data_IF_768898185805
#
_entry.id   IF_768898185805
#
_cell.length_a   1.000
_cell.length_b   1.000
_cell.length_c   1.000
_cell.angle_alpha   90.00
_cell.angle_beta   90.00
_cell.angle_gamma   90.00
#
_symmetry.space_group_name_H-M   'P 1'
#
loop_
_entity.id
_entity.type
_entity.pdbx_description
1 polymer ?
#
# COMPACT_ATOMS: atom_id res chain seq x y z
N UNK A 1 -19.51 19.69 17.77
CA UNK A 1 -18.58 18.62 16.84
C UNK A 1 -18.13 19.23 15.73
N UNK A 2 -16.57 20.03 15.65
CA UNK A 2 -16.51 20.28 14.48
C UNK A 2 -15.73 19.17 13.39
N UNK A 3 -15.34 20.19 12.07
CA UNK A 3 -14.84 18.60 10.97
C UNK A 3 -13.80 18.16 11.58
N UNK A 4 -12.71 19.03 12.27
CA UNK A 4 -11.28 18.42 12.61
C UNK A 4 -11.45 17.69 13.95
N UNK A 5 -12.86 18.39 14.52
CA UNK A 5 -13.32 16.85 16.01
C UNK A 5 -13.60 15.26 15.52
N UNK A 6 -14.49 15.68 14.85
CA UNK A 6 -15.04 14.63 13.92
C UNK A 6 -13.95 13.62 13.22
N UNK A 7 -13.22 13.94 12.47
CA UNK A 7 -12.07 13.30 11.75
C UNK A 7 -11.18 13.01 12.75
N UNK A 8 -10.77 13.58 13.63
CA UNK A 8 -9.78 12.54 14.65
C UNK A 8 -10.17 11.89 15.88
N UNK A 9 -11.76 12.06 15.69
CA UNK A 9 -12.45 11.09 16.95
C UNK A 9 -13.26 10.11 16.21
N UNK A 10 -14.59 10.06 16.14
CA UNK A 10 -15.80 9.17 15.48
C UNK A 10 -15.21 8.10 14.08
N UNK A 11 -14.60 9.38 13.28
CA UNK A 11 -14.40 9.13 11.93
C UNK A 11 -13.52 7.89 11.51
N UNK A 12 -12.26 8.61 12.69
CA UNK A 12 -11.00 7.62 12.28
C UNK A 12 -11.40 6.62 13.54
N UNK A 13 -11.68 6.33 14.45
CA UNK A 13 -12.56 5.08 15.17
C UNK A 13 -12.95 4.25 13.99
N UNK A 14 -14.14 4.31 13.13
CA UNK A 14 -15.03 3.84 12.36
C UNK A 14 -13.88 3.18 11.35
N UNK A 15 -13.07 3.85 10.56
CA UNK A 15 -12.03 3.48 9.76
C UNK A 15 -11.19 2.70 10.02
N UNK A 16 -10.55 2.47 11.21
CA UNK A 16 -9.91 1.52 12.09
C UNK A 16 -10.65 0.20 12.04
N UNK A 17 -11.59 0.42 12.63
CA UNK A 17 -12.69 -0.98 12.68
C UNK A 17 -12.89 -1.85 11.27
N UNK A 18 -13.05 -1.01 10.51
CA UNK A 18 -13.64 -1.14 9.40
C UNK A 18 -12.22 -1.76 8.24
N UNK A 19 -10.90 -1.51 8.45
CA UNK A 19 -9.62 -1.40 8.19
C UNK A 19 -9.08 -3.03 9.15
N UNK A 20 -9.51 -2.91 9.98
CA UNK A 20 -9.07 -4.42 11.26
C UNK A 20 -10.13 -5.26 10.36
N UNK A 21 -11.31 -5.01 10.50
CA UNK A 21 -12.51 -6.27 9.81
C UNK A 21 -12.18 -6.82 8.71
N UNK A 22 -11.66 -6.30 8.17
CA UNK A 22 -12.26 -5.82 6.57
C UNK A 22 -10.59 -6.47 6.24
N UNK A 23 -9.12 -6.38 6.89
CA UNK A 23 -8.32 -7.46 6.69
C UNK A 23 -8.91 -9.02 6.66
N UNK A 24 -8.87 -8.93 8.49
CA UNK A 24 -9.57 -9.81 9.08
C UNK A 24 -10.07 -10.51 8.39
N UNK A 25 -11.28 -10.07 7.68
CA UNK A 25 -12.31 -10.87 6.64
C UNK A 25 -11.19 -11.35 5.10
N UNK A 26 -10.86 -10.65 4.76
CA UNK A 26 -10.22 -11.40 3.50
C UNK A 26 -9.34 -12.32 4.18
N UNK A 27 -8.23 -11.91 4.71
CA UNK A 27 -7.58 -13.41 5.37
C UNK A 27 -8.14 -14.95 5.77
N UNK A 28 -9.16 -14.34 6.43
CA UNK A 28 -10.17 -15.51 6.89
C UNK A 28 -10.79 -15.90 5.27
N UNK A 29 -11.25 -15.12 4.43
CA UNK A 29 -11.39 -16.20 3.20
C UNK A 29 -10.12 -16.69 2.79
N UNK A 30 -9.55 -16.58 2.56
CA UNK A 30 -8.48 -16.87 1.93
C UNK A 30 -7.26 -17.67 2.59
N UNK A 31 -7.88 -18.15 3.68
CA UNK A 31 -7.31 -19.22 4.72
C UNK A 31 -8.70 -20.28 4.46
N UNK A 32 -9.16 -20.07 4.92
CA UNK A 32 -10.59 -20.85 5.02
C UNK A 32 -11.41 -21.50 3.76
N UNK A 33 -10.91 -20.63 2.50
CA UNK A 33 -11.42 -20.96 1.17
C UNK A 33 -10.82 -22.72 0.81
N UNK A 34 -11.55 -23.61 0.94
CA UNK A 34 -11.17 -24.55 0.52
C UNK A 34 -10.53 -24.84 -0.84
N UNK A 35 -8.87 -24.71 -0.47
CA UNK A 35 -7.64 -24.80 -2.10
C UNK A 35 -8.57 -26.65 -1.80
N UNK A 36 -8.16 -27.35 -3.06
CA UNK A 36 -8.33 -28.69 -3.46
C UNK A 36 -7.12 -29.19 -2.70
N UNK A 37 -7.39 -30.36 -2.28
CA UNK A 37 -6.11 -31.30 -2.29
C UNK A 37 -5.22 -31.78 -2.91
N UNK A 38 -4.17 -31.69 -2.97
CA UNK A 38 -3.11 -31.50 -4.01
C UNK A 38 -2.71 -32.87 -3.82
N UNK A 39 -3.66 -34.11 -5.13
CA UNK A 39 -3.30 -35.20 -5.00
C UNK A 39 -1.73 -35.99 -5.63
N UNK A 40 -1.07 -35.16 -6.25
CA UNK A 40 0.09 -35.66 -6.09
C UNK A 40 1.44 -35.79 -4.75
N UNK A 41 2.26 -36.86 -5.10
CA UNK A 41 3.05 -37.07 -3.99
C UNK A 41 4.31 -35.73 -3.79
N UNK A 42 4.24 -35.46 -2.82
CA UNK A 42 5.07 -34.50 -2.23
C UNK A 42 7.10 -34.74 -3.08
N UNK A 43 7.43 -34.37 -3.80
CA UNK A 43 9.03 -33.93 -4.00
C UNK A 43 9.71 -33.55 -3.57
N UNK A 44 9.59 -32.44 -2.76
CA UNK A 44 10.67 -32.00 -1.77
C UNK A 44 9.81 -31.61 -0.37
N UNK A 45 10.84 -31.91 0.96
CA UNK A 45 10.24 -31.88 1.90
C UNK A 45 10.43 -29.94 2.63
N UNK A 46 11.22 -29.11 2.14
CA UNK A 46 11.71 -27.72 2.42
C UNK A 46 10.59 -26.85 1.86
N UNK A 47 9.35 -26.59 2.47
CA UNK A 47 8.26 -26.16 2.17
C UNK A 47 7.73 -24.48 2.96
N UNK A 48 8.13 -24.31 3.57
CA UNK A 48 8.47 -23.33 4.39
C UNK A 48 9.43 -22.71 4.19
N UNK A 49 10.90 -23.37 4.03
CA UNK A 49 11.81 -22.37 3.35
C UNK A 49 11.24 -21.98 2.03
N UNK A 50 10.99 -22.71 1.02
CA UNK A 50 10.10 -22.71 -0.23
C UNK A 50 9.11 -21.25 -0.30
N UNK A 51 8.01 -21.33 0.82
CA UNK A 51 7.05 -20.05 0.96
C UNK A 51 8.05 -18.76 1.48
N UNK A 52 9.01 -18.53 2.65
CA UNK A 52 9.78 -17.57 2.69
C UNK A 52 10.40 -16.76 1.54
N UNK A 53 11.32 -17.83 0.62
CA UNK A 53 12.31 -16.90 -0.25
C UNK A 53 11.15 -17.08 -1.24
N UNK A 54 9.85 -17.14 -1.36
CA UNK A 54 9.82 -16.97 -2.77
C UNK A 54 8.67 -15.80 -2.37
N UNK A 55 8.39 -14.84 -0.94
CA UNK A 55 8.25 -13.45 -0.47
C UNK A 55 9.27 -12.59 -1.24
N UNK A 56 10.32 -12.97 -0.89
CA UNK A 56 11.63 -12.11 -1.65
C UNK A 56 11.97 -12.15 -2.71
N UNK A 57 12.20 -13.59 -3.17
CA UNK A 57 13.16 -13.88 -4.71
C UNK A 57 11.73 -13.28 -5.29
N UNK A 58 10.81 -13.13 -5.40
CA UNK A 58 9.64 -12.54 -6.22
C UNK A 58 9.30 -11.25 -5.90
N UNK A 59 10.16 -10.44 -5.52
CA UNK A 59 10.04 -8.88 -5.55
C UNK A 59 10.65 -8.39 -6.41
N UNK A 60 11.61 -9.05 -7.63
CA UNK A 60 12.10 -8.58 -8.61
C UNK A 60 11.65 -9.36 -9.93
N UNK A 61 11.36 -8.91 -10.99
CA UNK A 61 10.94 -9.51 -12.33
C UNK A 61 12.04 -10.28 -13.25
N UNK A 62 11.53 -11.47 -13.65
CA UNK A 62 12.56 -12.18 -13.94
C UNK A 62 13.40 -11.77 -15.26
N UNK A 63 14.55 -11.96 -15.54
CA UNK A 63 15.29 -11.11 -16.59
C UNK A 63 14.78 -11.38 -17.92
N UNK A 64 13.79 -12.16 -18.22
CA UNK A 64 13.42 -12.15 -19.73
C UNK A 64 12.44 -10.93 -19.70
N UNK A 65 12.12 -10.23 -18.90
CA UNK A 65 10.75 -9.69 -19.00
C UNK A 65 11.40 -8.02 -18.85
N UNK A 66 12.43 -8.27 -18.29
CA UNK A 66 12.75 -6.53 -17.92
C UNK A 66 12.72 -5.51 -18.84
N UNK A 67 13.10 -5.91 -20.26
CA UNK A 67 12.68 -4.63 -20.95
C UNK A 67 11.62 -4.06 -21.17
N UNK A 68 10.49 -4.96 -20.52
CA UNK A 68 8.90 -4.49 -20.47
C UNK A 68 8.73 -3.74 -19.49
N UNK A 69 8.82 -4.42 -18.17
CA UNK A 69 8.30 -4.23 -16.97
C UNK A 69 9.50 -3.22 -16.56
N UNK A 70 10.57 -3.59 -16.17
CA UNK A 70 11.79 -2.66 -15.52
C UNK A 70 11.55 -1.20 -14.74
N UNK A 71 10.94 -0.27 -16.04
CA UNK A 71 10.37 1.07 -15.59
C UNK A 71 9.43 1.18 -14.79
N UNK A 72 8.58 0.38 -15.06
CA UNK A 72 6.83 0.46 -13.85
C UNK A 72 7.32 0.04 -12.64
N UNK A 73 8.52 -0.92 -12.49
CA UNK A 73 9.08 -2.07 -11.23
C UNK A 73 9.66 -0.72 -10.37
N UNK A 74 10.20 -0.10 -11.37
CA UNK A 74 11.90 0.64 -10.21
C UNK A 74 10.71 1.99 -9.74
N UNK A 75 10.06 2.61 -10.83
CA UNK A 75 8.98 3.82 -10.55
C UNK A 75 8.47 3.11 -9.38
N UNK A 76 7.55 2.00 -9.30
CA UNK A 76 6.63 1.41 -8.37
C UNK A 76 7.45 1.34 -7.04
N UNK A 77 9.02 0.98 -7.17
CA UNK A 77 9.54 0.87 -5.96
C UNK A 77 10.06 2.26 -4.98
N UNK A 78 10.18 3.03 -6.56
CA UNK A 78 10.65 4.60 -5.96
C UNK A 78 9.28 5.26 -5.20
N UNK A 79 8.10 5.00 -5.55
CA UNK A 79 7.04 5.45 -5.03
C UNK A 79 6.63 5.00 -3.75
N UNK A 80 7.02 3.35 -3.85
CA UNK A 80 6.08 2.53 -2.39
C UNK A 80 7.40 2.73 -1.41
N UNK A 81 8.67 2.82 -1.49
CA UNK A 81 9.67 3.58 -0.58
C UNK A 81 9.03 4.90 -0.24
N UNK A 82 9.44 5.57 -0.82
CA UNK A 82 8.99 6.91 -0.94
C UNK A 82 7.45 7.21 0.17
N UNK A 83 6.18 6.57 -0.35
CA UNK A 83 5.25 6.35 0.67
C UNK A 83 5.69 6.09 2.23
N UNK A 84 6.26 4.81 2.13
CA UNK A 84 6.90 4.52 3.77
C UNK A 84 7.62 5.21 4.36
N UNK A 85 8.55 6.32 3.75
CA UNK A 85 8.84 7.00 4.50
C UNK A 85 8.23 7.97 4.96
N UNK A 86 7.47 8.58 4.14
CA UNK A 86 6.32 9.52 4.44
C UNK A 86 5.46 8.81 5.45
N UNK A 87 4.83 7.82 5.45
CA UNK A 87 4.53 7.39 6.43
C UNK A 87 4.59 7.33 7.85
N UNK A 88 6.08 6.46 8.07
CA UNK A 88 6.80 5.97 8.80
C UNK A 88 7.75 6.96 9.50
N UNK A 89 8.87 8.13 8.51
CA UNK A 89 9.29 8.87 8.83
C UNK A 89 9.11 10.26 9.24
N UNK A 90 8.03 10.56 9.43
CA UNK A 90 7.23 11.98 9.69
C UNK A 90 6.76 11.99 10.91
N UNK A 91 7.36 13.17 11.21
CA UNK A 91 7.02 13.42 13.22
C UNK A 91 5.65 13.18 13.13
N UNK A 92 4.73 13.98 12.72
CA UNK A 92 3.46 13.91 12.82
C UNK A 92 2.50 12.89 13.00
N UNK A 93 3.14 11.87 12.01
CA UNK A 93 2.60 10.55 11.20
C UNK A 93 3.08 9.51 13.04
N UNK A 94 4.17 9.72 13.34
CA UNK A 94 5.07 9.30 14.36
C UNK A 94 4.23 9.79 15.61
N UNK A 95 3.91 10.54 16.04
CA UNK A 95 2.84 10.86 16.82
C UNK A 95 1.23 10.64 17.25
N UNK A 96 0.91 10.14 15.87
CA UNK A 96 -0.17 9.35 15.70
C UNK A 96 0.02 8.04 16.08
N UNK A 97 1.01 7.63 15.30
CA UNK A 97 1.17 6.04 15.60
C UNK A 97 1.26 6.05 17.30
N UNK A 98 2.25 6.80 17.86
CA UNK A 98 2.55 7.02 19.55
C UNK A 98 1.08 6.84 20.23
N UNK A 99 0.31 7.80 19.51
CA UNK A 99 -1.36 7.98 20.31
C UNK A 99 -2.06 6.63 20.80
N UNK A 100 -1.84 5.38 19.60
CA UNK A 100 -2.62 4.26 19.37
C UNK A 100 -1.32 3.23 19.64
N UNK A 101 -0.03 3.21 19.93
CA UNK A 101 0.85 2.18 20.29
C UNK A 101 1.38 2.33 21.11
N UNK A 102 1.43 3.62 22.75
CA UNK A 102 2.33 3.89 22.81
C UNK A 102 3.31 4.17 22.89
N UNK A 103 4.40 3.82 22.08
CA UNK A 103 5.63 4.35 21.50
C UNK A 103 5.97 4.43 20.44
N UNK A 104 7.62 5.54 20.07
CA UNK A 104 7.96 6.36 19.07
C UNK A 104 8.76 5.87 18.59
N UNK A 105 9.74 6.39 17.67
CA UNK A 105 11.12 6.35 16.70
C UNK A 105 11.35 7.56 16.37
N UNK A 106 12.98 7.45 15.98
CA UNK A 106 13.41 8.86 15.78
C UNK A 106 12.92 9.14 13.86
N UNK A 107 12.40 10.37 14.48
CA UNK A 107 11.94 10.80 12.62
C UNK A 107 13.19 11.53 11.74
N UNK A 108 12.92 11.87 10.38
CA UNK A 108 13.93 12.11 9.73
C UNK A 108 13.55 13.72 9.57
N UNK A 109 14.65 14.35 9.46
CA UNK A 109 14.42 15.49 8.45
C UNK A 109 13.27 15.81 7.60
N UNK A 110 12.88 17.10 8.18
CA UNK A 110 11.60 17.50 7.53
C UNK A 110 11.76 17.88 5.96
N UNK A 111 13.16 18.46 5.59
CA UNK A 111 13.68 18.60 4.33
C UNK A 111 13.40 17.14 2.74
N UNK A 112 14.07 16.42 3.86
CA UNK A 112 14.23 15.17 3.38
C UNK A 112 12.87 14.63 3.23
N UNK A 113 11.52 14.66 3.88
CA UNK A 113 10.55 14.16 3.98
C UNK A 113 9.47 14.92 2.86
N UNK A 114 9.96 16.50 2.86
CA UNK A 114 9.21 17.13 1.72
C UNK A 114 10.19 16.54 0.14
N UNK A 115 11.61 16.62 0.09
CA UNK A 115 11.65 16.24 -1.09
C UNK A 115 11.15 14.37 -1.69
N UNK A 116 11.33 13.60 -0.22
CA UNK A 116 10.56 12.02 -0.78
C UNK A 116 8.86 12.09 -1.30
N UNK A 117 8.15 13.45 -0.29
CA UNK A 117 7.10 13.60 -1.03
C UNK A 117 6.80 13.95 -2.11
N UNK A 118 7.24 15.15 -2.22
CA UNK A 118 7.57 15.24 -4.07
C UNK A 118 8.19 14.18 -5.59
N UNK A 119 8.76 13.99 -4.51
CA UNK A 119 8.94 12.76 -5.50
C UNK A 119 8.68 11.23 -5.73
N UNK A 120 7.69 11.22 -4.61
CA UNK A 120 6.75 9.94 -4.50
C UNK A 120 5.47 10.48 -5.17
N UNK A 121 4.83 11.36 -5.22
CA UNK A 121 3.91 12.25 -5.64
C UNK A 121 4.22 12.28 -7.29
N UNK A 122 5.28 12.52 -7.91
CA UNK A 122 6.02 12.69 -9.41
C UNK A 122 5.72 11.28 -9.58
N UNK A 123 6.11 10.69 -8.91
CA UNK A 123 6.25 8.92 -9.54
C UNK A 123 4.71 8.09 -10.00
N UNK A 124 3.80 8.45 -8.72
CA UNK A 124 2.38 8.22 -8.74
C UNK A 124 1.79 8.84 -10.41
N UNK A 125 1.90 10.05 -10.35
CA UNK A 125 1.87 10.57 -11.92
C UNK A 125 2.29 10.18 -12.91
N UNK A 126 3.43 9.97 -12.83
CA UNK A 126 4.34 9.26 -14.11
C UNK A 126 3.96 7.70 -13.90
N UNK A 127 3.32 6.94 -13.23
CA UNK A 127 2.72 5.66 -13.64
C UNK A 127 1.41 5.90 -13.99
N UNK A 128 0.06 6.57 -13.11
CA UNK A 128 -0.96 6.98 -14.04
C UNK A 128 -0.91 7.01 -15.38
N UNK A 129 0.09 8.53 -15.76
CA UNK A 129 0.26 8.90 -17.26
C UNK A 129 0.91 7.76 -18.12
N UNK A 130 1.76 6.86 -18.12
CA UNK A 130 2.18 5.42 -18.35
C UNK A 130 0.94 4.92 -18.48
N UNK A 131 -0.03 4.50 -17.88
CA UNK A 131 -1.17 3.77 -17.22
C UNK A 131 -2.77 3.89 -18.91
N UNK A 132 -2.62 5.81 -19.06
CA UNK A 132 -3.54 6.19 -19.71
C UNK A 132 -3.30 6.41 -20.84
N UNK A 133 -1.68 6.22 -21.34
CA UNK A 133 -0.71 6.24 -22.35
C UNK A 133 -0.57 5.16 -23.01
N UNK A 134 -0.19 4.06 -22.71
CA UNK A 134 0.25 2.94 -23.09
C UNK A 134 -1.42 2.07 -23.27
N UNK A 135 -1.13 1.56 -24.42
CA UNK A 135 -2.22 0.98 -25.38
C UNK A 135 -3.19 -0.57 -24.89
N UNK A 136 -1.74 -1.19 -24.17
CA UNK A 136 -1.92 -2.35 -23.35
C UNK A 136 -2.81 -1.69 -22.00
N UNK A 137 -2.11 -1.21 -21.14
CA UNK A 137 -2.64 -1.11 -19.82
C UNK A 137 -3.66 -0.22 -19.63
N UNK A 138 -4.21 0.50 -20.67
CA UNK A 138 -5.52 1.06 -20.66
C UNK A 138 -6.71 0.30 -21.44
N UNK A 139 -6.09 -0.98 -21.92
CA UNK A 139 -7.20 -1.88 -22.01
C UNK A 139 -7.54 -2.85 -21.29
N UNK A 140 -6.41 -3.05 -20.32
CA UNK A 140 -6.87 -4.26 -18.96
C UNK A 140 -6.93 -3.32 -17.66
N UNK A 141 -6.86 -1.75 -17.43
CA UNK A 141 -7.09 -1.18 -16.76
C UNK A 141 -8.94 -0.69 -16.28
N UNK A 142 -9.59 -1.14 -14.92
CA UNK A 142 -10.60 -0.97 -14.87
C UNK A 142 -10.87 0.03 -13.77
N UNK A 143 -12.24 0.37 -13.09
CA UNK A 143 -12.19 1.10 -12.08
C UNK A 143 -11.69 1.01 -10.77
N UNK A 144 -11.09 -0.10 -10.38
CA UNK A 144 -10.58 -0.25 -8.97
C UNK A 144 -8.54 0.34 -9.49
N UNK A 145 -8.23 0.35 -10.91
CA UNK A 145 -7.21 0.76 -10.67
C UNK A 145 -7.19 2.27 -10.51
N UNK A 146 -7.79 3.19 -11.16
CA UNK A 146 -7.92 4.38 -10.83
C UNK A 146 -8.24 4.99 -10.15
N UNK A 147 -9.28 4.42 -9.17
CA UNK A 147 -9.62 4.65 -7.78
C UNK A 147 -9.03 4.79 -6.83
N UNK A 148 -8.43 3.06 -6.89
CA UNK A 148 -7.20 2.97 -5.60
C UNK A 148 -5.88 4.11 -5.68
N UNK A 149 -5.87 4.16 -6.97
CA UNK A 149 -4.92 5.24 -7.30
C UNK A 149 -5.20 6.72 -6.83
N UNK A 150 -6.37 6.90 -7.00
CA UNK A 150 -6.64 8.14 -6.26
C UNK A 150 -6.78 8.52 -4.68
N UNK A 151 -7.45 6.94 -4.36
CA UNK A 151 -7.57 7.05 -2.57
C UNK A 151 -5.95 6.84 -2.12
N UNK A 152 -5.30 6.69 -3.29
CA UNK A 152 -3.60 6.39 -2.40
C UNK A 152 -2.75 7.92 -2.42
N UNK A 153 -3.17 8.80 -3.65
CA UNK A 153 -2.79 9.94 -3.82
C UNK A 153 -3.33 11.15 -3.14
N UNK A 154 -4.46 10.95 -2.78
CA UNK A 154 -5.13 12.36 -2.14
C UNK A 154 -4.65 12.13 -0.85
N UNK A 155 -4.72 11.73 0.53
CA UNK A 155 -3.56 11.67 1.39
C UNK A 155 -2.50 12.59 1.33
N UNK A 156 -1.25 11.37 -0.04
CA UNK A 156 -0.18 12.53 -0.21
C UNK A 156 -0.48 13.75 -0.27
N UNK A 157 -1.25 14.44 -1.13
CA UNK A 157 -1.02 15.54 -2.11
C UNK A 157 -2.07 16.31 -0.39
N UNK A 158 -2.96 16.00 -0.14
CA UNK A 158 -3.77 17.00 0.89
C UNK A 158 -2.78 17.13 2.50
N UNK A 159 -1.78 15.85 2.80
CA UNK A 159 -0.87 16.07 3.52
C UNK A 159 -0.07 17.20 3.17
N UNK A 160 0.66 17.16 2.01
CA UNK A 160 1.29 17.98 1.72
C UNK A 160 1.19 19.35 2.33
N UNK A 161 -0.12 19.62 1.15
CA UNK A 161 -0.98 21.22 1.53
C UNK A 161 -1.05 21.52 2.59
N UNK A 162 -1.63 20.57 3.75
CA UNK A 162 -1.62 20.76 4.82
C UNK A 162 0.30 21.16 5.58
N UNK A 163 1.14 20.46 5.37
CA UNK A 163 2.55 21.21 5.69
C UNK A 163 2.44 22.31 5.17
N UNK A 164 2.89 22.64 3.38
CA UNK A 164 3.14 23.88 3.03
C UNK A 164 2.04 24.77 3.08
N UNK A 165 1.04 24.43 4.29
CA UNK A 165 0.02 25.32 4.12
C UNK A 165 -0.54 26.30 2.60
N UNK A 166 -0.45 25.15 1.85
CA UNK A 166 -1.25 25.16 0.41
C UNK A 166 -2.84 24.99 0.36
N UNK A 167 -3.29 25.76 1.26
CA UNK A 167 -4.59 25.17 0.75
C UNK A 167 -5.80 25.91 0.61
N UNK A 168 -5.16 26.61 -0.54
CA UNK A 168 -6.25 27.36 -1.69
C UNK A 168 -7.22 28.21 -0.73
N UNK A 169 -6.74 29.11 -0.09
CA UNK A 169 -7.39 30.10 0.93
C UNK A 169 -8.06 29.22 1.92
N UNK A 170 -8.51 27.72 2.25
CA UNK A 170 -8.73 27.42 3.81
C UNK A 170 -8.07 27.36 4.72
N UNK A 171 -8.72 27.24 5.68
CA UNK A 171 -8.34 27.12 6.92
C UNK A 171 -7.21 26.18 7.09
N UNK A 172 -6.08 26.47 7.67
CA UNK A 172 -5.37 25.48 8.40
C UNK A 172 -6.43 23.67 8.88
N UNK A 173 -7.19 24.34 9.58
CA UNK A 173 -7.54 23.09 10.86
C UNK A 173 -8.65 22.15 9.33
N UNK A 174 -9.28 23.32 8.30
CA UNK A 174 -9.79 22.50 7.49
C UNK A 174 -8.99 21.55 6.67
N UNK A 175 -7.96 22.06 6.04
CA UNK A 175 -6.80 20.77 5.36
C UNK A 175 -6.63 19.74 5.79
N UNK A 176 -6.20 20.09 7.17
CA UNK A 176 -6.15 19.06 8.18
C UNK A 176 -6.90 18.01 8.47
N UNK A 177 -8.21 18.86 8.66
CA UNK A 177 -9.07 17.74 8.31
C UNK A 177 -9.50 16.74 7.45
N UNK A 178 -9.51 17.43 6.07
CA UNK A 178 -9.78 16.91 4.44
C UNK A 178 -8.44 15.49 4.57
N UNK A 179 -7.14 16.13 4.95
CA UNK A 179 -6.04 15.19 4.63
C UNK A 179 -6.62 13.81 5.79
N UNK A 180 -6.77 14.04 7.17
CA UNK A 180 -7.19 13.04 7.95
C UNK A 180 -8.32 12.18 8.21
N UNK A 181 -9.34 12.48 7.06
CA UNK A 181 -10.62 12.16 6.15
C UNK A 181 -10.15 11.43 4.73
N UNK A 182 -9.45 11.69 3.92
CA UNK A 182 -8.73 11.07 3.29
C UNK A 182 -8.12 9.50 3.55
N UNK A 183 -7.15 9.96 4.89
CA UNK A 183 -6.25 8.96 5.08
C UNK A 183 -7.58 8.00 5.69
N UNK A 184 -8.56 8.07 6.45
CA UNK A 184 -9.58 7.44 6.94
C UNK A 184 -10.18 6.50 5.55
N UNK A 185 -10.11 7.39 4.63
CA UNK A 185 -11.07 6.70 3.40
C UNK A 185 -10.39 5.83 2.73
N UNK A 186 -8.90 5.80 2.66
CA UNK A 186 -7.77 4.95 2.24
C UNK A 186 -8.08 3.64 3.22
N UNK A 187 -8.30 3.74 4.31
CA UNK A 187 -8.43 2.86 5.50
C UNK A 187 -9.47 1.88 5.41
N UNK A 188 -10.75 2.45 4.80
CA UNK A 188 -11.85 2.20 4.90
C UNK A 188 -11.73 1.39 3.05
N UNK A 189 -10.88 1.61 2.15
CA UNK A 189 -10.85 1.14 0.57
C UNK A 189 -9.63 0.04 1.13
N UNK A 190 -8.57 0.52 1.85
CA UNK A 190 -7.70 -1.10 1.26
C UNK A 190 -7.58 -2.49 1.62
N UNK A 191 -8.91 -2.87 2.17
CA UNK A 191 -8.89 -4.57 2.28
C UNK A 191 -9.77 -4.74 0.92
N UNK A 192 -10.59 -3.88 0.38
CA UNK A 192 -11.60 -3.72 -0.29
C UNK A 192 -11.07 -4.05 -1.74
N UNK A 193 -10.00 -3.21 -2.24
CA UNK A 193 -9.76 -2.91 -3.58
C UNK A 193 -8.05 -3.33 -4.15
N UNK A 194 -7.46 -3.13 -4.93
CA UNK A 194 -6.54 -3.45 -5.38
C UNK A 194 -5.19 -3.25 -4.36
N UNK A 195 -5.48 -2.27 -3.29
CA UNK A 195 -4.33 -1.71 -2.41
C UNK A 195 -4.30 -3.02 -1.56
N UNK A 196 -5.35 -3.93 -1.39
CA UNK A 196 -4.99 -5.14 -0.26
C UNK A 196 -3.55 -6.42 -0.80
N UNK A 197 -3.10 -5.73 -1.80
CA UNK A 197 -1.67 -6.19 -1.83
C UNK A 197 -0.76 -5.85 -0.95
N UNK A 198 -1.18 -4.93 0.05
CA UNK A 198 -0.23 -3.92 1.14
C UNK A 198 0.13 -5.37 1.98
N UNK A 199 -0.74 -6.19 2.32
CA UNK A 199 -1.05 -7.21 3.33
C UNK A 199 -1.21 -8.64 2.48
N UNK A 200 -1.93 -8.92 1.51
CA UNK A 200 -2.10 -10.21 0.78
C UNK A 200 -0.60 -10.51 -0.25
N UNK A 201 0.32 -9.88 -0.33
CA UNK A 201 1.31 -10.11 -1.28
C UNK A 201 2.28 -10.75 -0.39
N UNK A 202 2.65 -11.00 0.56
CA UNK A 202 3.22 -11.97 1.66
C UNK A 202 2.42 -13.45 1.76
N UNK A 203 1.01 -13.54 1.65
CA UNK A 203 0.26 -14.93 1.82
C UNK A 203 0.22 -15.59 0.24
N UNK A 204 0.03 -14.78 -0.69
CA UNK A 204 -0.22 -14.98 -1.55
C UNK A 204 1.21 -15.67 -2.39
N UNK A 205 2.41 -14.64 -1.93
CA UNK A 205 3.61 -15.39 -2.40
C UNK A 205 4.00 -16.37 -1.54
N UNK A 206 4.04 -16.41 -0.49
CA UNK A 206 4.37 -17.91 0.64
C UNK A 206 3.69 -19.03 0.11
N UNK A 207 2.02 -18.98 -0.20
CA UNK A 207 1.02 -19.83 -0.51
C UNK A 207 1.70 -20.77 -2.12
N UNK A 208 2.29 -19.45 -2.68
CA UNK A 208 2.87 -20.10 -4.13
C UNK A 208 4.09 -20.58 -4.21
N UNK A 209 4.75 -20.45 -3.19
CA UNK A 209 6.74 -20.79 -2.81
C UNK A 209 6.39 -21.95 -2.22
N UNK A 210 5.46 -21.97 -1.19
CA UNK A 210 5.18 -23.39 -0.24
C UNK A 210 4.61 -24.69 -1.87
N UNK A 211 4.23 -24.33 -2.91
CA UNK A 211 3.47 -25.13 -3.52
C UNK A 211 4.57 -25.54 -4.54
N UNK A 212 5.53 -24.53 -5.35
CA UNK A 212 6.55 -24.87 -5.73
C UNK A 212 7.52 -25.77 -5.47
N UNK A 213 7.68 -25.57 -4.45
CA UNK A 213 8.69 -26.24 -3.13
C UNK A 213 7.94 -27.66 -2.96
N UNK A 214 6.74 -28.06 -2.77
CA UNK A 214 6.19 -29.38 -2.59
C UNK A 214 6.46 -30.08 -3.86
N UNK A 215 6.21 -29.17 -4.89
CA UNK A 215 6.03 -29.61 -6.01
C UNK A 215 7.66 -30.06 -7.18
N UNK A 216 8.65 -29.57 -6.50
CA UNK A 216 9.89 -29.44 -6.88
C UNK A 216 10.49 -28.39 -7.93
N UNK A 217 9.73 -27.71 -8.12
CA UNK A 217 10.03 -26.45 -8.51
C UNK A 217 10.35 -25.16 -8.11
N UNK A 218 11.00 -24.73 -9.37
CA UNK A 218 11.91 -22.98 -9.01
C UNK A 218 11.20 -22.40 -8.04
N UNK A 219 11.82 -22.09 -6.74
CA UNK A 219 11.25 -21.42 -5.68
C UNK A 219 12.22 -20.04 -5.72
#
# INVERSE_FOLDING_TARGET
MDLLEFARGPAMQWSLIILVFGIAWRLFGIIFLKRKKDLAEPRQTGVLGGAVKTIFSRSVPARAFWSRVMYSNIVGYVFHIGLAIVVFAFLPHILWFESILGFQWPALPTSVITLVAVITLASMVALLVKRLTHPVLRRISNFDDYFSWLVTIVPLLTGMMAFTHTGFGMRYETVLAIHILSVEFLFIWLPFGKLGHSFLVFLSRGTTGALFARRGART
#
